data_IF_145234986783
#
_entry.id   IF_145234986783
#
_cell.length_a   1.000
_cell.length_b   1.000
_cell.length_c   1.000
_cell.angle_alpha   90.00
_cell.angle_beta   90.00
_cell.angle_gamma   90.00
#
_symmetry.space_group_name_H-M   'P 1'
#
loop_
_entity.id
_entity.type
_entity.pdbx_description
1 polymer ?
#
# COMPACT_ATOMS: atom_id res chain seq x y z
N UNK A 1 -10.71 -6.30 0.90
CA UNK A 1 -10.00 -5.32 -0.05
C UNK A 1 -10.71 -3.64 0.62
N UNK A 2 -9.05 -3.50 1.15
CA UNK A 2 -8.81 -2.26 2.02
C UNK A 2 -9.66 -1.31 1.25
N UNK A 3 -10.40 -0.51 1.32
CA UNK A 3 -11.36 0.58 0.68
C UNK A 3 -10.74 1.85 0.38
N UNK A 4 -9.71 2.64 1.77
CA UNK A 4 -9.70 3.94 1.50
C UNK A 4 -9.07 4.23 0.66
N UNK A 5 -8.06 3.68 0.14
CA UNK A 5 -7.25 4.40 -0.89
C UNK A 5 -6.67 3.66 -2.07
N UNK A 6 -7.44 3.14 -3.19
CA UNK A 6 -6.93 2.42 -4.00
C UNK A 6 -7.23 3.52 -4.75
N UNK A 7 -6.16 3.52 -5.83
CA UNK A 7 -6.04 4.31 -6.93
C UNK A 7 -5.74 3.53 -8.54
N UNK A 8 -5.57 3.78 -9.31
CA UNK A 8 -5.78 3.28 -10.62
C UNK A 8 -4.77 3.50 -11.63
N UNK A 9 -3.83 2.38 -12.06
CA UNK A 9 -2.62 3.25 -12.50
C UNK A 9 -2.79 2.47 -13.70
N UNK A 10 -2.33 2.88 -15.18
CA UNK A 10 -2.54 2.37 -16.24
C UNK A 10 -1.55 1.72 -16.41
N UNK A 11 -1.36 0.36 -16.48
CA UNK A 11 0.03 -0.51 -16.60
C UNK A 11 -0.27 -1.99 -17.54
N UNK A 12 0.16 -2.71 -17.46
CA UNK A 12 0.49 -3.45 -17.88
C UNK A 12 0.03 -5.12 -17.28
N UNK A 13 0.31 -4.82 -15.66
CA UNK A 13 -0.33 -5.59 -15.01
C UNK A 13 0.39 -5.33 -13.74
N UNK A 14 -0.72 -5.53 -12.33
CA UNK A 14 -0.52 -5.20 -10.96
C UNK A 14 0.65 -6.61 -10.58
N UNK A 15 1.34 -6.05 -10.13
CA UNK A 15 2.57 -7.39 -9.67
C UNK A 15 2.10 -7.73 -7.97
N UNK A 16 2.09 -6.40 -7.13
CA UNK A 16 2.23 -6.45 -5.84
C UNK A 16 0.94 -5.41 -5.09
N UNK A 17 0.65 -5.83 -4.38
CA UNK A 17 0.07 -4.63 -3.34
C UNK A 17 0.23 -4.58 -1.82
N UNK A 18 0.53 -3.70 -1.26
CA UNK A 18 0.58 -3.71 -0.23
C UNK A 18 0.13 -2.58 0.96
N UNK A 19 -0.46 -2.69 1.76
CA UNK A 19 -0.47 -1.94 2.97
C UNK A 19 -0.18 -2.20 4.00
N UNK A 20 0.53 -0.96 4.84
CA UNK A 20 1.63 -0.44 5.66
C UNK A 20 0.25 -0.04 6.89
N UNK A 21 -0.13 -0.69 8.20
CA UNK A 21 -0.72 -0.20 9.24
C UNK A 21 0.42 -0.05 10.18
N UNK A 22 0.98 1.21 10.56
CA UNK A 22 1.35 1.87 11.80
C UNK A 22 0.66 1.93 13.23
N UNK A 23 1.14 0.95 14.15
CA UNK A 23 0.61 1.62 15.56
C UNK A 23 -0.58 2.05 15.57
N UNK A 24 -1.49 0.59 15.27
CA UNK A 24 -3.04 0.37 15.27
C UNK A 24 -3.58 1.43 14.50
N UNK A 25 -3.04 2.40 13.75
CA UNK A 25 -3.79 2.87 12.43
C UNK A 25 -4.37 1.91 10.99
N UNK A 26 -5.52 2.09 11.04
CA UNK A 26 -5.64 1.21 9.49
C UNK A 26 -5.08 2.22 8.26
N UNK A 27 -4.06 1.54 7.16
CA UNK A 27 -4.40 1.80 6.24
C UNK A 27 -3.50 3.08 6.07
N UNK A 28 -2.30 2.99 7.25
CA UNK A 28 -1.53 4.25 6.66
C UNK A 28 -0.54 4.43 5.64
N UNK A 29 0.38 3.47 4.80
CA UNK A 29 0.87 3.95 3.93
C UNK A 29 0.40 2.53 2.75
N UNK A 30 -0.09 3.13 1.77
CA UNK A 30 -0.46 1.71 0.79
C UNK A 30 0.44 2.09 -0.71
N UNK A 31 0.91 0.85 -0.98
CA UNK A 31 1.86 0.31 -1.90
C UNK A 31 1.08 -0.13 -3.57
N UNK A 32 0.99 -0.17 -4.65
CA UNK A 32 0.80 -0.82 -5.49
C UNK A 32 2.36 -1.29 -6.51
N UNK A 33 2.43 -2.20 -6.71
CA UNK A 33 3.68 -2.67 -8.15
C UNK A 33 3.26 -3.08 -9.06
N UNK A 34 3.98 -2.14 -10.39
CA UNK A 34 3.64 -2.45 -11.54
C UNK A 34 4.44 -2.99 -12.67
N UNK A 35 3.88 -3.72 -13.69
CA UNK A 35 4.76 -3.81 -14.88
C UNK A 35 4.53 -2.70 -15.53
N UNK A 36 4.62 -2.09 -16.52
CA UNK A 36 4.65 -0.83 -17.37
C UNK A 36 4.75 -1.53 -18.67
N UNK A 37 4.24 -0.81 -19.53
CA UNK A 37 3.79 -1.27 -21.00
C UNK A 37 5.27 -1.78 -21.60
N UNK A 38 6.02 -0.46 -21.49
CA UNK A 38 7.52 -0.94 -21.68
C UNK A 38 8.39 -1.80 -21.19
N UNK A 39 7.88 -2.66 -20.20
CA UNK A 39 8.44 -3.77 -18.96
C UNK A 39 8.84 -3.29 -17.78
N UNK A 40 9.31 -1.84 -17.73
CA UNK A 40 10.01 -1.37 -16.51
C UNK A 40 8.63 -1.75 -15.13
N UNK A 41 9.44 -2.10 -13.94
CA UNK A 41 8.94 -1.90 -13.01
C UNK A 41 8.98 -1.00 -11.91
N UNK A 42 7.54 -0.47 -11.78
CA UNK A 42 7.57 1.00 -11.30
C UNK A 42 6.44 -0.04 -10.16
N UNK A 43 6.53 1.29 -8.70
CA UNK A 43 5.76 1.26 -8.13
C UNK A 43 5.20 2.76 -7.76
N UNK A 44 4.06 2.33 -7.01
CA UNK A 44 3.00 3.69 -6.51
C UNK A 44 2.54 3.62 -5.39
N UNK A 45 2.68 5.02 -4.77
CA UNK A 45 2.46 4.48 -3.43
C UNK A 45 1.81 5.75 -2.64
N UNK A 46 1.27 5.81 -1.78
CA UNK A 46 0.57 6.74 -1.11
C UNK A 46 0.12 6.78 0.46
N UNK A 47 0.59 7.92 0.73
CA UNK A 47 0.58 7.52 2.74
C UNK A 47 -1.14 7.73 2.76
N UNK A 48 -2.03 7.10 3.46
CA UNK A 48 -3.06 6.89 4.25
C UNK A 48 -3.34 8.14 4.80
N UNK A 49 -4.77 8.55 4.64
CA UNK A 49 -4.91 10.06 5.33
C UNK A 49 -5.41 9.23 7.23
N UNK A 50 -5.21 9.84 8.12
CA UNK A 50 -5.87 9.59 9.38
C UNK A 50 -7.63 9.72 9.47
N UNK A 51 -8.24 9.21 9.88
CA UNK A 51 -9.96 8.79 10.03
C UNK A 51 -10.11 9.94 10.33
N UNK A 52 -9.76 11.21 10.82
CA UNK A 52 -10.58 12.68 11.28
C UNK A 52 -9.84 13.52 9.58
N UNK A 53 -9.10 13.36 8.86
CA UNK A 53 -9.00 13.94 7.87
C UNK A 53 -9.75 13.37 6.67
N UNK A 54 -9.98 12.27 6.41
CA UNK A 54 -10.36 11.63 5.20
C UNK A 54 -11.87 12.12 6.03
N UNK A 55 -12.21 12.14 7.10
CA UNK A 55 -14.08 12.51 6.91
C UNK A 55 -14.24 13.80 6.81
N UNK A 56 -12.98 14.85 6.64
CA UNK A 56 -12.95 16.30 6.75
C UNK A 56 -13.07 16.42 5.12
N UNK A 57 -12.29 15.65 4.34
CA UNK A 57 -12.31 15.86 2.65
C UNK A 57 -13.50 15.46 2.51
N UNK A 58 -14.20 14.02 2.86
CA UNK A 58 -15.14 13.42 2.35
C UNK A 58 -16.45 14.29 2.89
N UNK A 59 -16.69 14.97 3.91
CA UNK A 59 -17.53 15.87 4.56
C UNK A 59 -17.30 17.00 3.40
N UNK A 60 -16.24 17.71 3.09
CA UNK A 60 -16.03 18.62 2.83
C UNK A 60 -17.25 18.79 0.88
N UNK A 61 -16.94 17.46 0.32
CA UNK A 61 -17.28 17.42 -1.05
C UNK A 61 -18.68 16.93 -1.12
N UNK A 62 -19.02 15.99 0.03
CA UNK A 62 -20.37 16.12 0.26
C UNK A 62 -21.36 16.96 0.57
N UNK A 63 -20.71 17.75 1.53
CA UNK A 63 -21.71 19.24 1.31
C UNK A 63 -21.66 20.26 0.27
N UNK A 64 -20.83 19.51 -0.84
CA UNK A 64 -21.49 20.46 -2.31
C UNK A 64 -22.16 19.51 -3.11
N UNK A 65 -22.41 18.62 -2.89
CA UNK A 65 -23.16 17.14 -3.81
C UNK A 65 -24.63 17.32 -2.90
N UNK A 66 -24.54 17.85 -1.82
CA UNK A 66 -25.91 17.64 -0.95
C UNK A 66 -26.97 18.74 -0.87
N UNK A 67 -26.76 19.44 -1.43
CA UNK A 67 -27.63 20.30 -1.91
C UNK A 67 -28.37 20.15 -3.35
N UNK A 68 -27.39 19.29 -4.32
CA UNK A 68 -28.16 18.79 -5.54
C UNK A 68 -28.86 17.18 -5.64
N UNK A 69 -27.39 16.56 -5.04
CA UNK A 69 -28.21 14.94 -4.81
C UNK A 69 -27.75 14.24 -3.37
N UNK A 70 -28.70 13.12 -3.04
CA UNK A 70 -28.11 12.21 -2.31
C UNK A 70 -27.22 11.13 -2.95
N UNK A 71 -26.45 11.12 -2.04
CA UNK A 71 -25.19 9.87 -2.95
C UNK A 71 -24.05 9.51 -1.90
N UNK A 72 -24.30 8.33 -1.83
CA UNK A 72 -23.71 7.09 -1.28
C UNK A 72 -21.87 7.27 -0.64
N UNK A 73 -21.67 7.20 0.26
CA UNK A 73 -19.92 7.38 0.53
C UNK A 73 -19.54 6.53 -1.00
N UNK A 74 -19.77 5.31 -1.02
CA UNK A 74 -18.61 4.75 -2.25
C UNK A 74 -19.07 5.37 -3.79
N UNK A 75 -20.20 6.13 -3.62
CA UNK A 75 -20.08 6.63 -5.15
C UNK A 75 -19.58 8.51 -5.12
N UNK A 76 -19.50 8.99 -3.67
CA UNK A 76 -18.61 9.61 -3.76
C UNK A 76 -17.32 9.65 -3.91
N UNK A 77 -16.91 8.39 -3.10
CA UNK A 77 -15.12 8.43 -3.36
C UNK A 77 -14.95 7.71 -4.79
N UNK A 78 -15.73 7.84 -5.85
CA UNK A 78 -15.53 7.28 -7.12
C UNK A 78 -15.62 8.46 -7.74
N UNK A 79 -16.55 10.06 -7.99
CA UNK A 79 -16.14 11.10 -8.05
C UNK A 79 -14.75 11.32 -8.30
N UNK A 80 -14.32 12.06 -9.35
CA UNK A 80 -13.09 13.02 -10.49
C UNK A 80 -12.90 13.76 -9.09
N UNK A 81 -13.58 14.99 -8.30
CA UNK A 81 -13.76 15.38 -7.80
C UNK A 81 -13.29 15.47 -6.39
N UNK A 82 -13.49 13.92 -5.98
CA UNK A 82 -13.08 13.55 -4.99
C UNK A 82 -11.59 13.28 -4.56
N UNK A 83 -11.20 12.20 -6.43
CA UNK A 83 -9.96 12.10 -6.25
C UNK A 83 -9.07 13.36 -6.36
N UNK A 84 -9.66 14.42 -7.29
CA UNK A 84 -8.49 15.26 -6.84
C UNK A 84 -8.59 16.16 -6.01
N UNK A 85 -9.55 16.58 -4.59
CA UNK A 85 -9.63 16.75 -3.71
C UNK A 85 -8.26 15.80 -2.70
N UNK A 86 -8.39 14.66 -2.75
CA UNK A 86 -7.69 13.50 -2.04
C UNK A 86 -5.97 13.67 -2.74
N UNK A 87 -6.19 13.73 -3.75
CA UNK A 87 -4.73 13.77 -4.70
C UNK A 87 -3.66 15.15 -3.78
N UNK A 88 -4.41 16.07 -3.29
CA UNK A 88 -4.05 17.91 -2.65
C UNK A 88 -3.41 16.63 -1.54
N UNK A 89 -4.07 16.10 -0.82
CA UNK A 89 -3.72 15.60 0.71
C UNK A 89 -3.37 14.68 0.89
N UNK A 90 -3.07 13.71 0.19
CA UNK A 90 -2.50 12.03 -0.23
C UNK A 90 -2.37 12.04 -1.91
N UNK A 91 -1.05 12.50 -2.20
CA UNK A 91 -0.65 12.43 -4.05
C UNK A 91 -0.37 11.18 -4.20
N UNK A 92 -0.38 10.95 -5.34
CA UNK A 92 0.31 8.94 -5.19
C UNK A 92 1.65 9.53 -5.78
N UNK A 93 2.40 9.25 -5.16
CA UNK A 93 4.15 9.53 -5.62
C UNK A 93 4.28 7.82 -6.28
N UNK A 94 5.36 8.00 -7.41
CA UNK A 94 6.03 7.45 -8.23
C UNK A 94 7.59 6.92 -8.05
N UNK A 95 7.73 5.48 -7.63
CA UNK A 95 9.18 5.10 -7.46
C UNK A 95 9.41 4.42 -8.85
N UNK A 96 10.83 4.86 -9.11
CA UNK A 96 11.56 4.16 -10.28
C UNK A 96 12.49 3.09 -9.48
N UNK A 97 12.54 2.32 -10.15
CA UNK A 97 13.85 0.48 -9.50
C UNK A 97 15.05 0.99 -10.73
N UNK A 98 15.80 0.52 -10.31
CA UNK A 98 17.21 -0.08 -10.53
C UNK A 98 17.11 -1.39 -10.91
N UNK A 99 17.37 -1.94 -11.84
CA UNK A 99 17.50 -3.07 -12.54
C UNK A 99 17.82 -4.33 -11.61
N UNK A 100 18.45 -4.20 -10.67
CA UNK A 100 18.51 -4.99 -9.37
C UNK A 100 17.55 -5.21 -8.58
N UNK A 101 16.90 -4.03 -8.26
CA UNK A 101 16.01 -3.60 -7.41
C UNK A 101 14.68 -4.64 -8.21
N UNK A 102 14.48 -4.32 -9.19
CA UNK A 102 13.29 -4.33 -10.22
C UNK A 102 13.84 -5.91 -10.20
N UNK A 103 14.74 -6.75 -10.60
CA UNK A 103 14.75 -7.85 -10.52
C UNK A 103 14.14 -8.94 -8.95
N UNK A 104 14.74 -8.25 -7.95
CA UNK A 104 14.68 -8.48 -6.63
C UNK A 104 13.01 -8.98 -6.05
N UNK A 105 12.68 -7.52 -6.98
CA UNK A 105 11.00 -7.74 -6.79
C UNK A 105 10.34 -8.39 -7.34
N UNK A 106 10.80 -8.91 -8.94
CA UNK A 106 10.14 -10.11 -9.90
C UNK A 106 10.47 -11.14 -9.16
N UNK A 107 11.68 -11.86 -8.62
CA UNK A 107 11.88 -13.20 -7.71
C UNK A 107 11.02 -13.15 -6.53
N UNK A 108 10.65 -12.07 -5.45
CA UNK A 108 9.68 -12.01 -4.28
C UNK A 108 8.57 -12.49 -5.53
N UNK A 109 7.95 -12.18 -6.22
CA UNK A 109 6.53 -11.97 -6.66
C UNK A 109 6.65 -14.06 -7.75
N UNK A 110 8.10 -13.84 -8.43
CA UNK A 110 8.10 -15.51 -8.76
C UNK A 110 8.03 -16.51 -7.55
N UNK A 111 8.74 -16.13 -6.20
CA UNK A 111 8.60 -17.31 -5.64
C UNK A 111 7.37 -17.28 -4.36
N UNK A 112 6.94 -16.08 -4.17
CA UNK A 112 5.58 -15.89 -3.78
C UNK A 112 5.52 -15.67 -2.66
N UNK A 113 4.63 -15.88 -1.65
CA UNK A 113 3.91 -16.16 -0.59
C UNK A 113 4.27 -17.43 0.05
N UNK A 114 4.66 -17.83 1.58
CA UNK A 114 4.10 -18.73 2.45
C UNK A 114 2.68 -18.83 2.10
N UNK A 115 2.09 -20.87 2.09
CA UNK A 115 0.95 -21.02 1.99
C UNK A 115 0.46 -20.90 3.71
N UNK A 116 0.89 -21.54 4.80
CA UNK A 116 0.95 -21.45 6.42
C UNK A 116 2.63 -20.68 6.74
N UNK A 117 2.06 -19.20 6.97
CA UNK A 117 3.18 -18.85 8.11
C UNK A 117 2.40 -17.90 9.13
N UNK A 118 2.82 -19.00 10.49
CA UNK A 118 2.49 -18.41 11.89
C UNK A 118 2.60 -16.63 12.11
N UNK A 119 1.85 -16.21 12.04
CA UNK A 119 2.30 -14.75 12.58
C UNK A 119 3.09 -14.13 13.57
N UNK A 120 4.30 -13.83 13.53
CA UNK A 120 5.23 -13.26 14.87
C UNK A 120 4.42 -12.49 15.69
N UNK A 121 4.20 -12.74 16.61
CA UNK A 121 2.90 -11.68 17.39
C UNK A 121 4.56 -10.21 17.84
N UNK A 122 3.99 -8.58 16.89
CA UNK A 122 4.53 -7.88 17.71
C UNK A 122 3.64 -7.33 18.59
N UNK A 123 4.80 -6.36 19.82
CA UNK A 123 4.04 -5.67 20.71
C UNK A 123 4.12 -4.07 20.35
N UNK A 124 4.64 -3.95 18.94
CA UNK A 124 4.27 -2.21 18.57
C UNK A 124 3.02 -1.74 17.65
N UNK A 125 2.27 -2.98 17.32
CA UNK A 125 1.56 -2.53 16.40
C UNK A 125 1.07 -2.32 15.28
N UNK A 126 2.37 -2.83 14.87
CA UNK A 126 2.49 -2.67 13.56
C UNK A 126 1.91 -4.05 12.31
N UNK A 127 1.37 -3.88 11.22
CA UNK A 127 1.61 -4.97 10.66
C UNK A 127 1.21 -4.29 9.40
N UNK A 128 1.51 -5.51 8.21
CA UNK A 128 1.59 -5.35 6.71
C UNK A 128 0.59 -6.51 6.30
N UNK A 129 -0.01 -6.08 5.24
CA UNK A 129 -1.27 -6.37 4.41
C UNK A 129 -0.21 -6.51 3.08
N UNK A 130 0.23 -7.61 2.32
CA UNK A 130 0.97 -8.26 1.07
C UNK A 130 0.01 -8.89 0.40
N UNK A 131 -0.36 -8.19 -0.78
CA UNK A 131 -1.24 -9.33 -1.93
C UNK A 131 -0.50 -9.18 -3.21
N UNK A 132 0.23 -10.65 -3.55
CA UNK A 132 0.69 -11.01 -4.83
C UNK A 132 -0.35 -11.13 -6.06
N UNK A 133 -0.03 -11.09 -7.35
CA UNK A 133 -0.71 -11.47 -8.42
C UNK A 133 -1.65 -12.66 -8.36
N UNK A 134 -1.09 -13.85 -7.91
CA UNK A 134 -1.26 -15.16 -7.75
C UNK A 134 -2.60 -14.78 -6.97
N UNK A 135 -2.95 -13.94 -6.01
CA UNK A 135 -4.54 -14.06 -5.10
C UNK A 135 -3.75 -14.46 -3.81
N UNK A 136 -2.63 -14.47 -3.59
CA UNK A 136 -2.01 -14.95 -1.88
C UNK A 136 -2.12 -14.11 -1.41
N UNK A 137 -2.24 -13.98 -0.27
CA UNK A 137 -2.01 -12.63 0.81
C UNK A 137 -1.49 -12.97 1.89
N UNK A 138 -0.93 -12.27 2.49
CA UNK A 138 -0.19 -12.66 3.89
C UNK A 138 -0.57 -11.67 4.42
N UNK A 139 -0.57 -11.40 5.63
CA UNK A 139 -0.34 -10.88 6.51
C UNK A 139 0.43 -10.84 7.58
N UNK A 140 0.97 -9.65 7.84
CA UNK A 140 2.76 -9.91 9.07
C UNK A 140 2.37 -9.13 10.26
N UNK A 141 3.23 -9.00 11.26
CA UNK A 141 3.12 -7.77 12.07
C UNK A 141 4.78 -7.51 11.68
N UNK A 142 5.09 -6.43 12.97
CA UNK A 142 6.68 -6.04 12.62
C UNK A 142 8.12 -6.98 12.34
N UNK A 143 7.70 -8.29 12.87
CA UNK A 143 8.97 -9.42 12.48
C UNK A 143 7.92 -10.11 11.43
N UNK A 144 9.49 -10.78 10.92
CA UNK A 144 9.64 -12.22 10.14
C UNK A 144 10.29 -13.25 10.27
N UNK A 145 10.36 -14.48 10.65
CA UNK A 145 11.39 -15.57 10.62
C UNK A 145 12.20 -15.31 9.20
N UNK A 146 13.46 -15.68 9.81
CA UNK A 146 14.53 -15.53 8.71
C UNK A 146 14.38 -16.67 7.19
N UNK A 147 13.31 -17.42 7.49
CA UNK A 147 13.35 -18.04 6.22
C UNK A 147 12.36 -17.58 5.02
N UNK A 148 11.80 -16.02 5.36
CA UNK A 148 11.10 -15.24 4.66
C UNK A 148 11.43 -13.94 4.83
N UNK A 149 12.74 -13.61 4.93
CA UNK A 149 13.65 -12.47 4.99
C UNK A 149 13.66 -11.60 3.68
N UNK A 150 13.09 -12.66 2.39
CA UNK A 150 12.97 -11.92 1.46
C UNK A 150 11.63 -10.88 0.89
N UNK A 151 11.13 -11.53 2.09
CA UNK A 151 9.92 -10.96 1.92
C UNK A 151 9.70 -9.25 2.84
N UNK A 152 10.88 -9.30 3.89
CA UNK A 152 11.04 -8.28 4.59
C UNK A 152 12.28 -6.97 3.89
N UNK A 153 12.92 -7.87 2.88
CA UNK A 153 13.78 -7.10 2.02
C UNK A 153 13.12 -6.31 0.87
N UNK A 154 11.96 -6.82 0.32
CA UNK A 154 10.86 -6.16 -0.51
C UNK A 154 10.23 -4.51 0.09
N UNK A 155 9.71 -5.21 1.53
CA UNK A 155 9.04 -3.97 2.51
C UNK A 155 10.25 -2.88 2.56
N UNK A 156 11.24 -3.30 3.20
CA UNK A 156 12.32 -2.45 3.67
C UNK A 156 12.59 -1.75 2.53
N UNK A 157 12.97 -2.44 1.40
CA UNK A 157 13.38 -1.05 -0.23
C UNK A 157 11.96 -0.37 -0.36
N UNK A 158 10.79 -0.98 -0.54
CA UNK A 158 9.74 0.29 -0.72
C UNK A 158 9.45 1.27 0.56
N UNK A 159 9.50 0.93 1.68
CA UNK A 159 9.87 1.58 2.82
C UNK A 159 10.78 3.02 2.61
N UNK A 160 12.26 2.65 2.58
CA UNK A 160 13.37 3.58 1.65
C UNK A 160 13.11 4.04 0.58
N UNK A 161 12.84 3.78 -0.06
CA UNK A 161 12.39 4.56 -1.46
C UNK A 161 11.58 5.28 -1.39
N UNK A 162 10.65 5.30 -0.59
CA UNK A 162 9.61 6.00 -0.63
C UNK A 162 10.07 7.22 0.56
N UNK A 163 10.48 7.14 1.22
CA UNK A 163 11.66 7.99 2.44
C UNK A 163 10.65 8.14 3.72
N UNK A 164 10.14 6.94 4.15
CA UNK A 164 9.25 6.57 5.47
C UNK A 164 10.20 6.32 6.33
N UNK A 165 9.52 6.84 7.61
CA UNK A 165 10.46 6.66 8.78
C UNK A 165 10.34 4.97 8.91
N UNK A 166 12.01 4.59 8.92
CA UNK A 166 11.85 3.06 8.88
C UNK A 166 11.79 2.58 10.11
N UNK A 167 11.68 3.82 11.49
CA UNK A 167 11.42 2.85 12.74
C UNK A 167 10.14 2.63 12.81
N UNK A 168 9.41 3.47 12.54
CA UNK A 168 7.61 3.21 12.12
C UNK A 168 7.21 2.21 10.93
N UNK A 169 8.12 2.38 9.74
CA UNK A 169 7.07 1.60 8.68
C UNK A 169 8.25 0.19 8.23
N UNK A 170 9.29 0.51 8.59
CA UNK A 170 9.99 -0.75 8.40
C UNK A 170 9.73 -2.43 9.55
N UNK A 171 10.04 -3.23 8.60
CA UNK A 171 9.80 -4.91 8.91
C UNK A 171 11.53 -5.78 9.88
N UNK A 172 11.37 -5.56 10.59
CA UNK A 172 12.61 -6.57 11.09
C UNK A 172 12.60 -8.43 10.76
N UNK A 173 13.69 -8.74 10.99
CA UNK A 173 14.11 -10.36 10.43
C UNK A 173 14.22 -10.72 12.27
N UNK A 174 13.98 -11.46 12.43
CA UNK A 174 14.08 -12.40 13.69
C UNK A 174 14.35 -14.09 13.53
N UNK A 175 15.92 -14.29 13.71
CA UNK A 175 16.69 -15.38 13.58
C UNK A 175 15.67 -16.42 14.55
#
# INVERSE_FOLDING_TARGET
MDKYYPFEINSKRILLRMNINAFWKLGDAYFQIHEMPDNSIKAYWRKGLPNIKFAECAGTIARKYFAEKQMSIRELITTDEYKKEIAKISPINEIEFLDKEANQIIDFCNIGLPDDYDKISGRDGHSYDIWIRNGKRINLWCFVHENISYVADVINLLVNKAELDEDMYSIRVQK
#
